data_IF_068384486728
#
_entry.id   IF_068384486728
#
_cell.length_a   1.000
_cell.length_b   1.000
_cell.length_c   1.000
_cell.angle_alpha   90.00
_cell.angle_beta   90.00
_cell.angle_gamma   90.00
#
_symmetry.space_group_name_H-M   'P 1'
#
loop_
_entity.id
_entity.type
_entity.pdbx_description
1 polymer ?
#
# COMPACT_ATOMS: atom_id res chain seq x y z
N UNK A 1 -12.81 -10.83 -21.14
CA UNK A 1 -12.72 -12.12 -20.27
C UNK A 1 -12.34 -11.71 -19.13
N UNK A 2 -12.75 -11.71 -17.79
CA UNK A 2 -12.00 -11.08 -16.86
C UNK A 2 -12.06 -12.47 -16.16
N UNK A 3 -10.36 -13.24 -15.98
CA UNK A 3 -9.96 -14.67 -15.38
C UNK A 3 -9.74 -13.58 -13.89
N UNK A 4 -10.06 -14.57 -12.83
CA UNK A 4 -9.55 -14.07 -11.62
C UNK A 4 -8.44 -15.12 -11.55
N UNK A 5 -7.62 -14.19 -10.63
CA UNK A 5 -5.84 -14.49 -10.50
C UNK A 5 -5.73 -15.87 -9.98
N UNK A 6 -7.08 -16.25 -8.78
CA UNK A 6 -7.09 -17.34 -8.27
C UNK A 6 -7.68 -18.56 -9.12
N UNK A 7 -8.67 -18.13 -10.14
CA UNK A 7 -9.31 -19.09 -11.29
C UNK A 7 -7.60 -19.41 -12.03
N UNK A 8 -7.01 -18.79 -12.46
CA UNK A 8 -6.10 -18.76 -13.03
C UNK A 8 -5.06 -20.03 -12.33
N UNK A 9 -4.52 -19.21 -11.29
CA UNK A 9 -3.51 -20.11 -10.51
C UNK A 9 -4.02 -21.63 -10.15
N UNK A 10 -5.24 -21.57 -9.93
CA UNK A 10 -5.54 -23.47 -9.85
C UNK A 10 -5.85 -23.99 -11.30
N UNK A 11 -6.17 -23.39 -12.30
CA UNK A 11 -5.83 -23.98 -13.54
C UNK A 11 -4.43 -24.62 -13.95
N UNK A 12 -3.31 -23.83 -13.52
CA UNK A 12 -1.88 -24.03 -14.23
C UNK A 12 -1.60 -24.64 -13.06
N UNK A 13 -1.63 -24.90 -12.18
CA UNK A 13 -1.17 -26.28 -10.63
C UNK A 13 -2.06 -27.44 -11.58
N UNK A 14 -3.38 -27.68 -11.80
CA UNK A 14 -3.88 -28.55 -12.70
C UNK A 14 -3.01 -29.05 -14.26
N UNK A 15 -2.80 -27.92 -14.67
CA UNK A 15 -1.83 -28.31 -16.34
C UNK A 15 -0.94 -28.71 -16.07
N UNK A 16 0.17 -29.21 -14.87
CA UNK A 16 1.30 -29.77 -14.38
C UNK A 16 1.18 -30.75 -14.25
N UNK A 17 0.25 -31.22 -13.54
CA UNK A 17 0.55 -33.09 -13.39
C UNK A 17 0.20 -33.62 -14.87
N UNK A 18 -0.30 -33.18 -16.21
CA UNK A 18 -0.35 -33.98 -17.05
C UNK A 18 1.23 -34.09 -18.10
N UNK A 19 2.30 -33.59 -17.56
CA UNK A 19 3.58 -33.47 -18.24
C UNK A 19 4.65 -34.33 -16.96
N UNK A 20 4.11 -35.08 -16.48
CA UNK A 20 4.30 -36.15 -15.70
C UNK A 20 5.66 -37.27 -16.04
N UNK A 21 6.28 -37.04 -16.52
CA UNK A 21 7.65 -38.44 -16.69
C UNK A 21 9.07 -37.98 -16.32
N UNK A 22 9.27 -37.20 -15.27
CA UNK A 22 10.60 -36.09 -15.27
C UNK A 22 10.54 -35.19 -13.61
N UNK A 23 9.54 -35.24 -13.54
CA UNK A 23 10.16 -33.90 -12.40
C UNK A 23 10.16 -34.63 -10.61
N UNK A 24 10.29 -35.62 -10.42
CA UNK A 24 10.40 -36.15 -8.95
C UNK A 24 11.49 -35.39 -8.37
N UNK A 25 12.01 -34.34 -8.86
CA UNK A 25 13.30 -33.13 -7.95
C UNK A 25 12.82 -32.03 -7.63
N UNK A 26 11.54 -31.46 -8.14
CA UNK A 26 11.37 -29.81 -8.01
C UNK A 26 10.25 -29.56 -6.75
N UNK A 27 9.58 -30.08 -6.50
CA UNK A 27 8.53 -30.80 -5.12
C UNK A 27 9.47 -30.14 -4.16
N UNK A 28 9.92 -29.43 -3.38
CA UNK A 28 10.16 -29.13 -2.07
C UNK A 28 9.27 -30.12 -1.09
N UNK A 29 10.32 -30.83 -0.71
CA UNK A 29 9.25 -32.21 -0.11
C UNK A 29 9.00 -31.14 1.12
N UNK A 30 7.16 -31.38 0.62
CA UNK A 30 6.63 -31.16 2.28
C UNK A 30 7.25 -32.17 2.90
N UNK A 31 7.38 -32.27 4.30
CA UNK A 31 8.02 -33.20 5.39
C UNK A 31 6.46 -33.26 5.75
N UNK A 32 5.61 -34.32 4.64
CA UNK A 32 4.61 -35.05 4.67
C UNK A 32 4.36 -35.77 6.25
N UNK A 33 4.74 -35.34 7.45
CA UNK A 33 3.71 -35.77 8.37
C UNK A 33 2.28 -34.96 8.43
N UNK A 34 1.36 -36.28 8.39
CA UNK A 34 0.26 -35.74 8.71
C UNK A 34 -0.08 -34.35 9.72
N UNK A 35 -0.04 -33.45 9.54
CA UNK A 35 0.13 -32.29 10.43
C UNK A 35 -0.96 -31.43 10.72
N UNK A 36 -1.74 -32.35 11.62
CA UNK A 36 -3.26 -32.10 12.04
C UNK A 36 -3.09 -29.86 12.69
N UNK A 37 -2.26 -29.17 12.02
CA UNK A 37 -2.57 -28.07 12.26
C UNK A 37 -3.63 -27.32 11.67
N UNK A 38 -4.49 -27.70 11.01
CA UNK A 38 -5.74 -27.33 10.54
C UNK A 38 -6.77 -27.70 11.66
N UNK A 39 -6.48 -28.53 12.90
CA UNK A 39 -7.37 -29.05 13.82
C UNK A 39 -7.04 -27.87 14.90
N UNK A 40 -6.03 -26.64 14.79
CA UNK A 40 -5.67 -25.59 15.66
C UNK A 40 -6.63 -24.52 15.23
N UNK A 41 -6.92 -24.56 13.96
CA UNK A 41 -8.21 -23.62 13.76
C UNK A 41 -9.46 -23.33 14.12
N UNK A 42 -9.25 -22.28 15.07
CA UNK A 42 -10.75 -21.85 15.69
C UNK A 42 -11.93 -20.91 15.07
N UNK A 43 -12.87 -21.90 14.26
CA UNK A 43 -14.09 -21.44 14.19
C UNK A 43 -14.35 -20.14 14.94
N UNK A 44 -14.35 -19.07 14.66
CA UNK A 44 -14.47 -17.72 15.84
C UNK A 44 -15.48 -16.81 14.96
N UNK A 45 -16.78 -17.06 15.14
CA UNK A 45 -17.97 -16.32 14.41
C UNK A 45 -18.21 -14.65 14.79
N UNK A 46 -17.59 -14.33 15.87
CA UNK A 46 -17.58 -12.79 16.06
C UNK A 46 -16.25 -12.34 15.07
N UNK A 47 -15.63 -12.99 14.01
CA UNK A 47 -14.42 -12.10 13.55
C UNK A 47 -15.43 -11.33 12.78
N UNK A 48 -14.16 -9.95 12.95
CA UNK A 48 -14.64 -9.09 12.14
C UNK A 48 -14.54 -9.25 10.82
N UNK A 49 -15.18 -9.03 9.39
CA UNK A 49 -14.96 -9.49 8.40
C UNK A 49 -13.62 -8.60 7.74
N UNK A 50 -13.08 -9.12 7.09
CA UNK A 50 -11.58 -8.76 6.24
C UNK A 50 -12.13 -7.50 5.71
N UNK A 51 -11.55 -6.52 5.55
CA UNK A 51 -11.05 -5.64 4.88
C UNK A 51 -11.33 -5.91 3.11
N UNK A 52 -11.55 -4.96 2.76
CA UNK A 52 -11.93 -5.07 1.62
C UNK A 52 -10.82 -3.85 0.84
N UNK A 53 -10.63 -3.23 1.19
CA UNK A 53 -9.17 -1.93 0.57
C UNK A 53 -8.25 -1.98 1.98
N UNK A 54 -6.79 -1.68 1.18
CA UNK A 54 -5.97 -1.86 2.02
C UNK A 54 -5.09 -0.33 2.61
N UNK A 55 -6.46 0.59 2.27
CA UNK A 55 -6.06 2.01 2.51
C UNK A 55 -7.39 2.58 2.82
N UNK A 56 -7.08 3.82 3.63
CA UNK A 56 -8.56 4.68 4.23
C UNK A 56 -9.06 5.62 2.91
N UNK A 57 -9.84 5.61 2.98
CA UNK A 57 -10.40 6.61 1.76
C UNK A 57 -9.88 8.19 1.29
N UNK A 58 -9.58 8.62 0.36
CA UNK A 58 -9.26 9.71 0.26
C UNK A 58 -9.44 10.94 1.01
N UNK A 59 -10.82 10.87 1.13
CA UNK A 59 -11.44 11.95 2.03
C UNK A 59 -11.33 12.50 3.76
N UNK A 60 -10.77 10.54 4.09
CA UNK A 60 -10.04 10.40 5.26
C UNK A 60 -8.74 11.46 5.69
N UNK A 61 -7.96 11.11 4.15
CA UNK A 61 -6.20 11.80 4.67
C UNK A 61 -6.96 13.86 4.63
N UNK A 62 -7.60 13.88 3.50
CA UNK A 62 -8.07 15.40 3.05
C UNK A 62 -8.37 15.97 4.41
N UNK A 63 -9.30 15.39 4.83
CA UNK A 63 -9.96 15.62 6.44
C UNK A 63 -8.88 15.61 7.71
N UNK A 64 -7.87 15.19 7.38
CA UNK A 64 -6.86 14.83 8.45
C UNK A 64 -5.60 16.06 8.68
N UNK A 65 -5.61 16.42 7.34
CA UNK A 65 -4.58 17.31 6.59
C UNK A 65 -5.50 18.75 7.11
N UNK A 66 -6.60 18.96 6.30
CA UNK A 66 -7.46 20.30 6.82
C UNK A 66 -7.17 20.55 8.53
N UNK A 67 -7.38 19.68 9.77
CA UNK A 67 -7.33 19.78 11.05
C UNK A 67 -5.87 19.96 11.31
N UNK A 68 -4.94 19.77 10.89
CA UNK A 68 -3.50 19.89 10.93
C UNK A 68 -3.59 21.82 10.79
N UNK A 69 -3.93 21.82 9.22
CA UNK A 69 -3.74 23.25 8.70
C UNK A 69 -4.70 23.99 9.88
N UNK A 70 -5.55 23.87 10.34
CA UNK A 70 -6.64 24.84 11.41
C UNK A 70 -5.74 24.77 12.59
N UNK A 71 -4.87 24.24 12.96
CA UNK A 71 -4.39 24.18 14.63
C UNK A 71 -2.51 24.56 14.10
N UNK A 72 -2.43 24.86 12.91
CA UNK A 72 -1.18 25.31 13.06
C UNK A 72 -1.12 26.93 12.08
N UNK A 73 -2.09 27.03 11.71
CA UNK A 73 -2.73 28.35 11.09
C UNK A 73 -2.75 29.25 12.71
N UNK A 74 -3.36 28.60 12.82
CA UNK A 74 -3.51 29.42 15.24
C UNK A 74 -2.00 30.00 15.41
N UNK A 75 -1.02 29.32 15.00
CA UNK A 75 0.43 29.36 14.94
C UNK A 75 1.22 30.40 14.32
N UNK A 76 0.22 31.00 13.14
CA UNK A 76 0.68 31.62 12.37
C UNK A 76 1.69 30.93 11.27
N UNK A 77 1.63 29.62 11.14
CA UNK A 77 2.30 28.61 10.24
C UNK A 77 1.82 28.96 8.76
N UNK A 78 3.05 29.23 7.41
CA UNK A 78 2.33 29.42 6.54
C UNK A 78 1.99 27.82 6.25
N UNK A 79 3.15 26.91 5.65
CA UNK A 79 3.24 25.82 5.39
C UNK A 79 4.05 24.57 6.14
N UNK A 80 3.20 23.14 5.84
CA UNK A 80 3.76 22.07 6.79
C UNK A 80 5.12 21.30 5.73
N UNK A 81 6.32 21.29 5.85
CA UNK A 81 7.07 19.85 5.05
C UNK A 81 6.86 18.60 5.87
N UNK A 82 6.16 17.64 5.47
CA UNK A 82 6.62 16.53 5.84
C UNK A 82 7.65 15.98 5.53
N UNK A 83 8.85 15.60 6.17
CA UNK A 83 10.26 14.91 5.71
C UNK A 83 10.11 13.24 6.31
N UNK A 84 9.60 12.88 7.47
CA UNK A 84 9.64 11.91 8.09
C UNK A 84 8.74 11.25 7.29
N UNK A 85 8.35 9.60 7.09
CA UNK A 85 8.23 8.89 6.73
C UNK A 85 7.02 8.30 6.90
N UNK A 86 6.27 8.08 8.08
CA UNK A 86 5.19 7.80 9.23
C UNK A 86 4.43 8.88 8.75
N UNK A 87 4.78 10.29 8.95
CA UNK A 87 4.17 11.53 9.45
C UNK A 87 3.85 11.44 7.57
N UNK A 88 4.13 11.11 6.54
CA UNK A 88 3.99 11.21 5.36
C UNK A 88 2.67 10.38 5.52
N UNK A 89 2.93 9.09 5.71
CA UNK A 89 1.66 7.98 5.43
C UNK A 89 0.80 7.85 6.34
N UNK A 90 0.81 8.66 7.09
CA UNK A 90 -0.36 9.13 8.32
C UNK A 90 -1.43 10.17 7.70
N UNK A 91 -0.49 11.35 6.66
CA UNK A 91 -1.31 12.83 6.27
C UNK A 91 -1.82 12.80 4.99
N UNK A 92 -1.22 11.21 3.54
CA UNK A 92 -1.11 11.34 2.63
C UNK A 92 -1.79 10.01 2.40
N UNK A 93 -1.60 9.12 2.94
CA UNK A 93 -1.98 7.43 2.55
C UNK A 93 -1.34 7.00 1.51
N UNK A 94 -0.20 7.84 0.95
CA UNK A 94 0.86 7.33 0.45
C UNK A 94 2.08 6.45 1.00
N UNK A 95 1.79 4.92 0.83
CA UNK A 95 2.45 3.80 1.26
C UNK A 95 4.00 3.90 0.13
N UNK A 96 5.54 4.43 0.77
CA UNK A 96 6.37 4.01 -0.25
C UNK A 96 7.61 3.64 0.85
N UNK A 97 8.62 3.45 0.15
CA UNK A 97 9.77 2.65 0.58
C UNK A 97 10.93 4.26 0.19
N UNK A 98 11.58 4.64 1.87
CA UNK A 98 12.73 5.11 1.58
C UNK A 98 13.92 5.02 1.50
N UNK A 99 14.81 5.57 0.65
CA UNK A 99 16.10 5.75 0.36
C UNK A 99 16.34 6.92 0.92
N UNK A 100 18.48 6.96 0.49
CA UNK A 100 18.78 8.47 0.44
C UNK A 100 18.29 9.42 -0.57
N UNK A 101 17.42 9.09 -1.06
CA UNK A 101 16.60 9.97 -1.86
C UNK A 101 15.48 11.03 -0.96
N UNK A 102 15.40 12.11 -1.16
CA UNK A 102 14.42 13.02 -0.69
C UNK A 102 13.07 12.74 -0.90
N UNK A 103 12.10 12.27 -0.45
CA UNK A 103 10.72 11.91 -0.19
C UNK A 103 9.70 12.66 0.41
N UNK A 104 9.05 13.72 -0.09
CA UNK A 104 8.84 15.10 0.58
C UNK A 104 7.62 15.69 0.27
N UNK A 105 6.86 15.87 0.88
CA UNK A 105 5.27 16.80 0.74
C UNK A 105 5.21 17.37 1.89
N UNK A 106 4.49 18.91 0.88
CA UNK A 106 4.52 20.12 1.53
C UNK A 106 2.80 20.37 1.68
N UNK A 107 1.89 20.40 2.75
CA UNK A 107 1.05 21.28 2.64
C UNK A 107 0.89 22.69 3.13
N UNK A 108 0.48 23.91 2.05
CA UNK A 108 0.16 25.11 2.35
C UNK A 108 -0.92 25.04 2.84
N UNK A 109 -0.91 26.14 4.07
CA UNK A 109 -2.12 26.27 4.83
C UNK A 109 -3.39 27.26 4.52
N UNK A 110 -3.31 28.01 3.31
CA UNK A 110 -4.00 28.73 2.76
C UNK A 110 -4.69 28.31 1.28
N UNK A 111 -4.03 27.32 0.89
CA UNK A 111 -4.54 26.24 -0.49
C UNK A 111 -5.13 25.15 -0.24
N UNK A 112 -5.31 24.43 -0.79
CA UNK A 112 -5.84 22.92 -1.08
C UNK A 112 -4.75 22.31 -2.18
N UNK A 113 -4.07 22.69 -2.65
CA UNK A 113 -2.85 22.37 -3.03
C UNK A 113 -2.12 21.43 -2.39
N UNK A 114 -1.59 20.43 -2.84
CA UNK A 114 -0.08 19.53 -2.14
C UNK A 114 0.63 20.01 -3.16
N UNK A 115 2.12 19.26 -2.77
CA UNK A 115 3.28 19.67 -3.71
C UNK A 115 4.00 18.36 -3.02
N UNK A 116 4.16 17.59 -4.10
CA UNK A 116 5.24 16.77 -3.89
C UNK A 116 6.76 16.87 -4.79
N UNK A 117 7.64 16.27 -3.55
CA UNK A 117 9.29 16.51 -3.85
C UNK A 117 9.59 14.97 -3.81
N UNK A 118 10.18 14.48 -5.19
CA UNK A 118 10.27 12.62 -5.44
C UNK A 118 11.04 12.57 -5.93
N UNK A 119 11.59 11.36 -6.56
CA UNK A 119 12.51 10.74 -6.94
C UNK A 119 11.79 10.39 -8.26
N UNK A 120 12.53 10.51 -9.43
CA UNK A 120 11.70 10.18 -11.15
C UNK A 120 10.93 8.67 -11.35
N UNK A 121 11.69 7.84 -10.44
CA UNK A 121 11.69 6.65 -10.37
C UNK A 121 10.17 6.52 -9.22
N UNK A 122 9.72 7.24 -8.96
CA UNK A 122 8.41 7.32 -7.94
C UNK A 122 6.82 7.92 -8.66
N UNK A 123 7.22 8.63 -9.64
CA UNK A 123 6.10 9.31 -10.43
C UNK A 123 5.05 8.76 -10.64
N UNK A 124 5.29 6.99 -11.25
CA UNK A 124 3.64 6.72 -11.32
C UNK A 124 3.33 6.19 -9.59
N UNK A 125 3.87 6.08 -8.98
CA UNK A 125 3.45 5.95 -7.47
C UNK A 125 2.89 7.09 -6.92
N UNK A 126 3.01 8.49 -7.28
CA UNK A 126 2.73 10.08 -6.45
C UNK A 126 1.35 9.71 -7.46
N UNK A 127 1.21 9.77 -8.80
CA UNK A 127 0.23 10.67 -9.64
C UNK A 127 -0.36 9.50 -9.70
N UNK A 128 -0.64 8.49 -8.85
CA UNK A 128 -1.94 7.76 -9.01
C UNK A 128 -2.45 7.57 -7.62
N UNK A 129 -2.06 8.28 -7.12
CA UNK A 129 -2.79 8.73 -5.44
C UNK A 129 -3.63 9.95 -5.29
N UNK A 130 -3.06 10.79 -3.93
CA UNK A 130 -3.16 11.98 -4.08
C UNK A 130 -2.21 13.08 -4.72
N UNK A 131 -2.00 13.37 -5.32
CA UNK A 131 -1.28 14.73 -6.76
C UNK A 131 -2.01 15.74 -6.87
N UNK A 132 -1.85 16.63 -6.99
CA UNK A 132 -2.30 17.83 -6.99
C UNK A 132 -1.19 18.95 -7.74
N UNK A 133 -0.11 18.82 -7.48
CA UNK A 133 1.03 19.39 -8.02
C UNK A 133 2.63 18.47 -7.50
N UNK A 134 3.64 18.04 -8.58
CA UNK A 134 4.35 17.48 -8.54
C UNK A 134 5.74 17.70 -9.09
N UNK A 135 7.04 17.70 -8.34
CA UNK A 135 8.10 18.12 -8.90
C UNK A 135 9.04 16.70 -8.82
N UNK A 136 9.17 15.97 -9.85
CA UNK A 136 10.21 15.26 -9.92
C UNK A 136 11.96 15.41 -10.16
N UNK A 137 12.50 14.99 -9.54
CA UNK A 137 14.13 14.98 -9.63
C UNK A 137 14.53 13.76 -10.25
N UNK A 138 15.75 13.93 -11.09
CA UNK A 138 16.40 12.68 -11.95
C UNK A 138 15.72 12.00 -12.65
#
# INVERSE_FOLDING_TARGET
MNVSRRHFIRNVGLGLTGLGLGTKRLAYSSLGGKNDSEKLLVENPDHPEAATYDRLPLNWYKGTVKRLREKVAEKGVDAILLQNRWNLVYYTGLFHSTTERPFYVLFPVKEDTIYWYHPGLDRDLVTSWWDTESVYYF
#
